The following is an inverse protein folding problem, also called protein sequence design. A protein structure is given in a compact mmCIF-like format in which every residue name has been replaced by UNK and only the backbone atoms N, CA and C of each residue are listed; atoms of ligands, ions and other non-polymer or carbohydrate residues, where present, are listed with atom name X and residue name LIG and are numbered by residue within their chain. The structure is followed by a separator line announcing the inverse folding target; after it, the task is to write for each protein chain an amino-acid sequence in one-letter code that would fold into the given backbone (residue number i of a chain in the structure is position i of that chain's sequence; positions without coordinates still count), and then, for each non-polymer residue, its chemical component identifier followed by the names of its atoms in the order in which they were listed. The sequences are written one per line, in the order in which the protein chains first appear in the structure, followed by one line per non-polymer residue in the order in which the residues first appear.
data_IF_555623869582
#
_entry.id   IF_555623869582
#
_cell.length_a   1.000
_cell.length_b   1.000
_cell.length_c   1.000
_cell.angle_alpha   90.00
_cell.angle_beta   90.00
_cell.angle_gamma   90.00
#
_symmetry.space_group_name_H-M   'P 1'
#
loop_
_entity.id
_entity.type
_entity.pdbx_description
1 polymer ?
#
# COMPACT_ATOMS: atom_id res chain seq x y z
N UNK A 1 -39.32 13.72 0.61
CA UNK A 1 -38.69 14.64 0.09
C UNK A 1 -37.17 14.96 0.81
N UNK A 2 -36.91 14.61 2.35
CA UNK A 2 -35.82 15.01 3.15
C UNK A 2 -34.61 14.43 2.73
N UNK A 3 -35.00 13.09 2.09
CA UNK A 3 -34.42 12.01 1.98
C UNK A 3 -32.87 12.37 0.87
N UNK A 4 -33.51 13.00 0.06
CA UNK A 4 -32.19 13.17 -1.38
C UNK A 4 -31.54 14.27 -0.81
N UNK A 5 -32.04 15.45 -0.23
CA UNK A 5 -31.47 16.98 0.15
C UNK A 5 -30.75 15.96 1.03
N UNK A 6 -30.96 15.48 1.86
CA UNK A 6 -29.57 14.93 2.74
C UNK A 6 -28.51 13.77 2.57
N UNK A 7 -29.03 13.22 1.91
CA UNK A 7 -28.37 12.50 0.76
C UNK A 7 -27.81 13.36 -0.37
N UNK A 8 -27.69 14.24 -0.39
CA UNK A 8 -26.86 15.30 -1.52
C UNK A 8 -26.09 16.35 -0.61
N UNK A 9 -26.55 16.67 0.30
CA UNK A 9 -25.51 17.27 1.43
C UNK A 9 -24.68 16.59 1.87
N UNK A 10 -24.57 15.30 2.46
CA UNK A 10 -23.76 14.19 2.61
C UNK A 10 -22.78 13.51 1.49
N UNK A 11 -23.12 13.95 0.68
CA UNK A 11 -22.41 13.75 -0.54
C UNK A 11 -21.34 15.00 -1.37
N UNK A 12 -22.14 16.30 -0.46
CA UNK A 12 -21.20 16.88 -0.96
C UNK A 12 -20.52 17.63 -0.22
N UNK A 13 -20.73 17.08 1.29
CA UNK A 13 -19.56 17.50 2.95
C UNK A 13 -19.24 16.23 3.23
N UNK A 14 -19.44 14.64 2.79
CA UNK A 14 -18.70 13.71 3.29
C UNK A 14 -17.15 13.90 2.90
N UNK A 15 -15.99 14.00 3.93
CA UNK A 15 -14.49 13.49 3.77
C UNK A 15 -14.69 12.79 2.68
N UNK A 16 -13.76 12.79 1.75
CA UNK A 16 -13.43 11.28 0.81
C UNK A 16 -11.97 11.28 1.81
N UNK A 17 -12.73 10.00 2.61
CA UNK A 17 -11.43 8.65 3.36
C UNK A 17 -11.59 7.76 2.32
N UNK A 18 -9.87 7.52 2.13
CA UNK A 18 -9.64 6.77 1.21
C UNK A 18 -8.89 5.57 2.01
N UNK A 19 -9.15 4.25 2.12
CA UNK A 19 -8.59 3.20 2.66
C UNK A 19 -7.62 2.84 1.98
N UNK A 20 -6.26 2.35 2.32
CA UNK A 20 -5.28 1.86 1.57
C UNK A 20 -4.74 0.40 2.48
N UNK A 21 -5.04 -0.43 1.85
CA UNK A 21 -4.60 -2.05 2.44
C UNK A 21 -3.00 -2.68 2.29
N UNK A 22 -2.19 -2.50 3.04
CA UNK A 22 -0.67 -3.20 2.95
C UNK A 22 -1.02 -4.36 3.22
N UNK A 23 -0.45 -4.87 2.00
CA UNK A 23 -0.51 -6.40 2.47
C UNK A 23 1.06 -7.36 2.10
N UNK A 24 1.75 -8.40 1.98
CA UNK A 24 2.83 -8.74 2.01
C UNK A 24 3.11 -9.62 2.77
N UNK A 25 3.96 -10.72 2.60
CA UNK A 25 4.85 -11.66 4.28
C UNK A 25 5.59 -11.52 5.01
N UNK A 26 5.51 -12.44 5.88
CA UNK A 26 5.98 -12.10 6.86
C UNK A 26 7.57 -11.57 7.21
N UNK A 27 8.24 -10.14 7.82
CA UNK A 27 9.33 -9.70 7.63
C UNK A 27 9.58 -8.70 6.49
N UNK A 28 8.39 -9.03 5.77
CA UNK A 28 8.78 -8.50 4.33
C UNK A 28 8.79 -6.34 4.51
N UNK A 29 8.71 -5.75 6.26
CA UNK A 29 8.81 -4.81 6.33
C UNK A 29 7.31 -3.50 6.59
N UNK A 30 5.97 -4.35 6.35
CA UNK A 30 4.39 -3.84 6.31
C UNK A 30 4.45 -3.09 7.61
N UNK A 31 4.99 -3.21 8.72
CA UNK A 31 4.90 -2.46 9.84
C UNK A 31 5.80 -1.42 9.86
N UNK A 32 6.58 -1.22 9.28
CA UNK A 32 8.33 -0.81 9.27
C UNK A 32 7.71 0.38 8.48
N UNK A 33 7.29 0.13 7.50
CA UNK A 33 6.54 1.07 6.03
C UNK A 33 5.45 2.17 6.74
N UNK A 34 4.44 1.48 7.19
CA UNK A 34 2.90 1.61 8.05
C UNK A 34 3.43 3.19 9.02
N UNK A 35 4.14 2.68 9.97
CA UNK A 35 5.25 3.43 10.97
C UNK A 35 5.89 4.48 10.29
N UNK A 36 6.62 4.66 9.55
CA UNK A 36 7.41 5.62 8.54
C UNK A 36 6.71 6.15 8.16
N UNK A 37 5.46 5.66 7.28
CA UNK A 37 4.41 6.36 6.51
C UNK A 37 3.87 7.50 7.54
N UNK A 38 3.20 7.25 9.09
CA UNK A 38 2.56 8.13 9.83
C UNK A 38 3.90 9.02 10.34
N UNK A 39 5.00 8.72 10.50
CA UNK A 39 5.93 9.62 10.81
C UNK A 39 6.20 10.84 9.60
N UNK A 40 5.91 10.33 8.53
CA UNK A 40 6.65 11.70 7.69
C UNK A 40 5.11 12.54 7.26
N UNK A 41 3.78 11.60 7.11
CA UNK A 41 2.46 12.43 6.51
C UNK A 41 1.82 13.02 7.91
N UNK A 42 1.92 11.86 8.86
CA UNK A 42 1.04 12.50 9.89
C UNK A 42 1.66 12.87 11.01
N UNK A 43 3.07 13.69 11.40
CA UNK A 43 3.64 14.71 11.98
C UNK A 43 3.84 13.94 13.51
N UNK A 44 3.24 12.53 13.52
CA UNK A 44 3.18 11.86 14.93
C UNK A 44 4.35 11.28 14.83
N UNK A 45 4.60 11.26 16.55
CA UNK A 45 6.20 10.36 16.95
C UNK A 45 5.60 8.94 16.26
N UNK A 46 6.37 8.73 15.54
CA UNK A 46 6.67 7.16 14.89
C UNK A 46 7.23 6.35 16.17
N UNK A 47 6.66 5.38 16.41
CA UNK A 47 6.91 3.88 16.93
C UNK A 47 8.26 3.88 16.76
N UNK A 48 9.28 3.90 17.83
CA UNK A 48 10.67 3.37 17.77
C UNK A 48 10.78 2.23 17.18
N UNK A 49 11.57 1.83 16.06
CA UNK A 49 11.69 0.55 15.68
C UNK A 49 12.05 -0.71 16.64
N UNK A 50 12.42 -0.40 17.84
CA UNK A 50 12.33 -1.26 18.26
C UNK A 50 11.31 -1.94 19.37
N UNK A 51 10.07 -1.32 19.04
CA UNK A 51 8.73 -1.61 19.67
C UNK A 51 7.93 -2.52 18.99
N UNK A 52 8.35 -2.75 17.20
CA UNK A 52 7.45 -3.05 16.50
C UNK A 52 7.11 -4.40 16.26
N UNK A 53 6.24 -4.82 17.31
CA UNK A 53 5.71 -6.12 17.83
C UNK A 53 5.51 -6.47 16.13
N UNK A 54 6.02 -7.56 16.14
CA UNK A 54 5.66 -8.34 14.99
C UNK A 54 4.52 -8.96 14.99
N UNK A 55 3.27 -8.55 14.34
CA UNK A 55 2.09 -9.13 14.71
C UNK A 55 1.82 -10.49 13.96
N UNK A 56 1.77 -11.95 14.94
CA UNK A 56 1.78 -13.15 13.88
C UNK A 56 0.36 -13.49 13.40
N UNK A 57 0.17 -13.82 12.35
CA UNK A 57 -0.93 -14.74 11.60
C UNK A 57 -1.90 -13.90 11.16
N UNK A 58 -1.69 -12.42 10.39
CA UNK A 58 -2.09 -11.37 9.72
C UNK A 58 -3.01 -12.29 8.59
N UNK A 59 -2.75 -13.38 7.88
CA UNK A 59 -3.48 -14.14 6.65
C UNK A 59 -4.50 -14.33 6.56
N UNK A 60 -5.12 -14.18 8.03
CA UNK A 60 -6.47 -14.85 7.96
C UNK A 60 -7.72 -13.78 8.03
N UNK A 61 -6.95 -12.29 8.08
CA UNK A 61 -8.12 -11.20 8.77
C UNK A 61 -8.01 -10.36 7.56
N UNK A 62 -7.20 -10.75 6.52
CA UNK A 62 -7.01 -9.81 5.38
C UNK A 62 -8.09 -9.36 4.45
N UNK A 63 -9.30 -11.12 4.26
CA UNK A 63 -9.89 -11.00 3.79
C UNK A 63 -11.62 -10.09 4.74
N UNK A 64 -11.40 -9.35 5.98
CA UNK A 64 -12.36 -8.72 6.61
C UNK A 64 -12.04 -7.10 5.84
N UNK A 65 -11.11 -6.66 5.66
CA UNK A 65 -11.01 -5.43 4.92
C UNK A 65 -11.01 -5.05 3.42
N UNK A 66 -11.02 -6.30 2.82
CA UNK A 66 -10.65 -6.23 1.22
C UNK A 66 -11.85 -5.58 0.49
N UNK A 67 -13.22 -5.30 1.37
CA UNK A 67 -14.49 -4.72 1.34
C UNK A 67 -14.09 -3.31 0.93
N UNK A 68 -13.23 -2.71 2.08
CA UNK A 68 -13.06 -2.03 2.32
C UNK A 68 -11.79 -1.01 1.30
N UNK A 69 -10.91 -1.86 0.71
CA UNK A 69 -9.74 -1.21 0.04
C UNK A 69 -9.83 -0.92 -1.06
N UNK A 70 -9.43 0.42 -1.24
CA UNK A 70 -9.42 1.41 -1.92
C UNK A 70 -8.23 1.56 -3.04
N UNK A 71 -7.09 0.42 -2.62
CA UNK A 71 -5.92 0.68 -3.48
C UNK A 71 -5.31 -0.57 -2.22
N UNK A 72 -4.08 -1.10 -3.10
CA UNK A 72 -3.25 -1.88 -2.10
C UNK A 72 -1.56 -1.98 -2.46
N UNK A 73 -1.24 -1.99 -1.38
CA UNK A 73 -0.10 -1.95 -1.50
C UNK A 73 1.18 -2.99 -0.56
N UNK A 74 1.32 -4.03 -2.03
CA UNK A 74 2.31 -5.12 -1.44
C UNK A 74 3.19 -5.31 -1.33
N UNK A 75 4.14 -5.45 -0.17
CA UNK A 75 5.10 -4.80 0.64
C UNK A 75 6.36 -5.95 0.45
N UNK A 76 7.10 -6.49 -0.23
CA UNK A 76 8.11 -7.25 -0.79
C UNK A 76 9.32 -7.32 -0.18
N UNK A 77 9.74 -8.11 0.46
CA UNK A 77 11.65 -8.04 0.90
C UNK A 77 12.69 -8.18 -0.54
N UNK A 78 12.97 -7.18 -0.58
CA UNK A 78 13.60 -7.79 -2.24
C UNK A 78 15.13 -8.32 -2.38
N UNK A 79 15.37 -8.45 -0.76
CA UNK A 79 16.96 -9.04 -0.93
C UNK A 79 16.95 -10.57 0.05
N UNK A 80 15.53 -10.58 -0.10
CA UNK A 80 15.40 -12.53 0.48
C UNK A 80 14.49 -12.98 -0.58
N UNK A 81 15.04 -13.46 -1.90
CA UNK A 81 14.91 -14.54 -2.74
C UNK A 81 13.92 -15.58 -2.92
N UNK A 82 14.75 -16.59 -1.42
CA UNK A 82 13.86 -17.28 -1.18
C UNK A 82 12.57 -17.63 -0.79
N UNK A 83 11.84 -15.87 -0.61
CA UNK A 83 10.80 -16.04 -0.24
C UNK A 83 9.41 -15.68 -1.79
N UNK A 84 10.25 -14.99 -2.37
CA UNK A 84 9.59 -14.76 -3.91
C UNK A 84 8.75 -15.84 -3.98
N UNK A 85 8.35 -17.18 -4.03
CA UNK A 85 7.19 -17.92 -4.01
C UNK A 85 6.58 -17.79 -3.16
N UNK A 86 6.66 -17.85 -1.66
CA UNK A 86 5.66 -17.95 -0.93
C UNK A 86 4.82 -16.42 -1.00
N UNK A 87 5.68 -15.02 -1.32
CA UNK A 87 5.09 -14.05 -1.95
C UNK A 87 4.15 -13.52 -3.14
N UNK A 88 4.62 -14.23 -4.10
CA UNK A 88 3.90 -14.92 -5.64
C UNK A 88 2.42 -15.44 -5.15
N UNK A 89 2.65 -16.28 -4.45
CA UNK A 89 0.94 -17.19 -3.95
C UNK A 89 0.59 -16.66 -3.41
N UNK A 90 0.72 -15.79 -2.47
CA UNK A 90 0.25 -14.90 -1.30
C UNK A 90 -0.63 -13.78 -2.05
N UNK A 91 0.31 -12.92 -3.04
CA UNK A 91 -0.32 -12.42 -3.92
C UNK A 91 -1.27 -12.50 -4.75
N UNK A 92 -1.32 -13.71 -5.68
CA UNK A 92 -1.94 -14.25 -6.53
C UNK A 92 -3.29 -15.04 -5.89
N UNK A 93 -3.21 -15.37 -4.61
CA UNK A 93 -4.33 -15.40 -3.15
C UNK A 93 -5.05 -14.72 -3.54
N UNK A 94 -4.60 -13.13 -2.93
CA UNK A 94 -5.19 -12.01 -2.52
C UNK A 94 -6.12 -11.73 -3.50
N UNK A 95 -5.29 -11.69 -4.99
CA UNK A 95 -6.12 -10.46 -6.16
C UNK A 95 -7.03 -11.33 -6.60
N UNK A 96 -6.66 -12.93 -6.79
CA UNK A 96 -7.99 -13.43 -7.04
C UNK A 96 -9.51 -12.83 -6.26
N UNK A 97 -9.92 -12.38 -5.13
CA UNK A 97 -11.03 -12.01 -4.05
C UNK A 97 -11.61 -11.48 -4.99
N UNK A 98 -12.66 -11.00 -4.96
CA UNK A 98 -13.92 -10.47 -5.85
C UNK A 98 -13.55 -8.72 -5.35
N UNK A 99 -13.85 -9.17 -4.25
CA UNK A 99 -13.65 -7.30 -3.32
C UNK A 99 -12.42 -6.30 -3.54
N UNK A 100 -11.37 -7.04 -4.62
CA UNK A 100 -9.76 -6.63 -4.99
C UNK A 100 -9.62 -6.53 -6.19
N UNK A 101 -10.78 -7.17 -7.03
CA UNK A 101 -10.43 -7.41 -8.26
C UNK A 101 -10.05 -5.67 -8.77
N UNK A 102 -11.54 -4.67 -9.03
CA UNK A 102 -10.39 -3.12 -9.11
C UNK A 102 -9.65 -2.24 -8.65
N UNK A 103 -9.33 -3.01 -7.03
CA UNK A 103 -8.24 -2.12 -6.55
C UNK A 103 -6.98 -2.06 -7.06
N UNK A 104 -6.37 -1.01 -7.38
CA UNK A 104 -4.64 -0.55 -7.89
C UNK A 104 -4.37 -1.26 -7.09
N UNK A 105 -2.64 -2.26 -7.89
CA UNK A 105 -1.78 -2.33 -7.00
C UNK A 105 -0.40 -1.47 -7.12
N UNK A 106 -0.10 -1.48 -6.20
CA UNK A 106 1.20 -0.17 -5.76
C UNK A 106 2.49 -2.21 -5.49
N UNK A 107 3.26 -2.35 -6.26
CA UNK A 107 3.97 -3.65 -5.11
C UNK A 107 5.70 -2.41 -5.05
N UNK A 108 5.62 -2.77 -3.60
CA UNK A 108 6.93 -2.17 -2.79
C UNK A 108 7.92 -2.89 -2.73
N UNK A 109 8.98 -2.96 -3.34
CA UNK A 109 10.49 -3.00 -3.34
C UNK A 109 10.77 -2.46 -2.28
N UNK A 110 10.90 -3.49 -0.95
CA UNK A 110 11.71 -3.05 -0.07
C UNK A 110 13.25 -3.48 0.47
N UNK A 111 13.53 -2.99 1.23
CA UNK A 111 15.02 -3.30 1.63
C UNK A 111 16.26 -3.10 0.61
N UNK A 112 15.77 -2.01 -0.22
CA UNK A 112 17.37 -2.05 -1.46
C UNK A 112 17.98 -1.17 -0.63
N UNK A 113 18.81 -0.84 0.44
CA UNK A 113 19.18 -0.65 1.06
C UNK A 113 20.46 -2.05 1.56
N UNK A 114 20.14 -2.92 1.22
CA UNK A 114 21.10 -4.48 1.52
C UNK A 114 21.67 -5.10 -0.07
N UNK A 115 22.83 -4.73 0.03
CA UNK A 115 23.55 -5.72 -0.69
C UNK A 115 22.76 -6.91 -1.72
N UNK A 116 22.02 -7.75 -1.14
CA UNK A 116 21.45 -8.89 -2.05
C UNK A 116 20.10 -8.27 -2.56
N UNK A 117 19.45 -7.26 -1.99
CA UNK A 117 18.33 -6.35 -2.62
C UNK A 117 18.46 -6.55 -4.52
N UNK A 118 16.91 -7.27 -4.82
CA UNK A 118 16.87 -7.43 -6.05
C UNK A 118 16.55 -6.16 -6.79
N UNK A 119 16.63 -6.05 -7.94
CA UNK A 119 16.03 -4.84 -8.93
C UNK A 119 14.77 -4.92 -9.43
N UNK A 120 14.17 -3.87 -9.83
CA UNK A 120 12.75 -3.86 -10.27
C UNK A 120 12.36 -4.82 -11.25
N UNK A 121 13.14 -4.89 -12.30
CA UNK A 121 13.20 -6.13 -13.80
C UNK A 121 13.76 -7.12 -13.11
N UNK A 122 14.15 -7.78 -12.21
CA UNK A 122 14.78 -9.06 -11.88
C UNK A 122 13.12 -9.75 -10.57
N UNK A 123 12.48 -8.56 -10.03
CA UNK A 123 11.32 -8.60 -9.45
C UNK A 123 10.43 -8.88 -10.00
N UNK A 124 10.06 -8.57 -11.18
CA UNK A 124 9.33 -8.51 -11.85
C UNK A 124 9.51 -10.14 -12.87
N UNK A 125 10.34 -9.97 -13.49
CA UNK A 125 10.85 -11.70 -13.88
C UNK A 125 10.27 -12.69 -12.76
N UNK A 126 10.42 -12.65 -11.34
CA UNK A 126 9.97 -13.43 -10.39
C UNK A 126 8.52 -13.51 -9.97
N UNK A 127 8.14 -12.46 -9.98
CA UNK A 127 6.44 -12.33 -9.98
C UNK A 127 5.64 -12.72 -10.74
N UNK A 128 6.12 -12.58 -11.93
CA UNK A 128 5.21 -12.67 -13.31
C UNK A 128 3.71 -12.31 -13.07
N UNK A 129 3.92 -11.80 -12.55
CA UNK A 129 2.15 -10.70 -12.62
C UNK A 129 1.09 -10.64 -13.39
N UNK A 130 1.67 -10.57 -14.41
CA UNK A 130 0.96 -10.12 -15.82
C UNK A 130 0.43 -11.61 -16.39
N UNK A 131 1.29 -13.02 -15.86
CA UNK A 131 0.49 -14.33 -15.48
C UNK A 131 -0.75 -14.57 -15.52
N UNK A 132 -1.10 -13.87 -13.66
CA UNK A 132 -2.40 -14.23 -13.37
C UNK A 132 -3.37 -12.80 -13.10
N UNK A 133 -2.83 -11.43 -13.32
CA UNK A 133 -3.71 -10.13 -13.37
C UNK A 133 -3.38 -9.20 -14.41
N UNK A 134 -3.94 -9.08 -15.21
CA UNK A 134 -4.16 -8.14 -15.97
C UNK A 134 -4.23 -6.69 -15.57
N UNK A 135 -4.34 -6.44 -14.30
CA UNK A 135 -4.48 -5.23 -13.64
C UNK A 135 -3.02 -3.84 -13.95
N UNK A 136 -3.23 -2.75 -13.63
CA UNK A 136 -2.02 -1.78 -14.43
C UNK A 136 -1.66 -1.95 -12.91
N UNK A 137 -0.47 -1.75 -12.56
CA UNK A 137 0.45 -1.96 -11.28
C UNK A 137 1.44 -1.02 -11.16
N UNK A 138 1.85 -0.57 -10.36
CA UNK A 138 2.95 0.19 -9.99
C UNK A 138 4.12 -0.10 -9.13
N UNK A 139 5.65 -0.33 -9.99
CA UNK A 139 6.60 -0.80 -8.94
C UNK A 139 7.02 0.66 -7.76
N UNK A 140 7.34 0.43 -6.88
CA UNK A 140 8.03 1.44 -6.15
C UNK A 140 9.46 0.85 -5.15
N UNK A 141 10.36 1.02 -5.74
CA UNK A 141 11.86 0.58 -4.72
C UNK A 141 12.25 1.16 -3.62
N UNK A 142 12.33 0.91 -2.75
CA UNK A 142 13.15 1.87 -1.48
C UNK A 142 13.29 0.65 -0.51
N UNK A 143 14.12 1.98 1.11
CA UNK A 143 13.86 1.11 2.31
C UNK A 143 12.86 1.63 2.99
N UNK A 144 12.16 1.30 3.85
CA UNK A 144 11.16 1.55 4.87
C UNK A 144 12.04 1.67 6.06
N UNK A 145 13.14 1.48 6.07
CA UNK A 145 14.12 1.76 7.50
C UNK A 145 14.99 2.95 7.31
N UNK A 146 15.25 3.41 5.80
CA UNK A 146 16.55 5.02 6.28
C UNK A 146 15.00 5.77 5.93
N UNK A 147 13.32 5.56 5.28
CA UNK A 147 12.83 6.00 4.58
C UNK A 147 13.41 6.94 3.27
N UNK A 148 14.17 6.15 2.27
CA UNK A 148 14.49 6.42 1.43
C UNK A 148 13.09 5.75 0.22
N UNK A 149 12.90 6.75 -0.53
CA UNK A 149 11.80 5.65 -1.83
C UNK A 149 12.79 6.13 -2.81
N UNK A 150 13.47 5.42 -3.45
CA UNK A 150 14.38 5.92 -4.64
C UNK A 150 13.91 5.95 -6.04
N UNK A 151 12.23 5.95 -6.03
CA UNK A 151 11.41 6.46 -7.20
C UNK A 151 10.43 7.11 -7.01
N UNK A 152 10.09 8.09 -6.04
CA UNK A 152 9.32 9.02 -6.20
C UNK A 152 9.37 10.51 -7.18
N UNK A 153 9.05 9.84 -8.09
CA UNK A 153 8.90 11.83 -9.18
C UNK A 153 7.85 11.58 -8.88
N UNK A 154 6.83 12.90 -7.93
CA UNK A 154 5.63 13.10 -8.03
C UNK A 154 5.11 13.28 -9.25
N UNK A 155 5.63 13.31 -10.70
CA UNK A 155 5.53 13.55 -11.99
C UNK A 155 4.93 12.28 -12.41
N UNK A 156 5.56 10.67 -11.69
CA UNK A 156 4.92 9.76 -12.25
C UNK A 156 4.06 9.08 -11.84
N UNK A 157 3.31 9.57 -10.68
CA UNK A 157 2.10 9.25 -10.12
C UNK A 157 0.90 9.64 -10.89
N UNK A 158 1.32 11.50 -11.37
CA UNK A 158 0.38 11.93 -12.64
C UNK A 158 0.03 11.38 -13.88
N UNK A 159 1.13 10.59 -13.83
CA UNK A 159 0.89 9.96 -15.93
C UNK A 159 0.51 8.88 -15.92
N UNK A 160 0.06 8.05 -14.86
CA UNK A 160 -0.39 7.04 -14.73
C UNK A 160 -1.41 6.63 -14.47
N UNK A 161 -2.58 5.67 -16.03
CA UNK A 161 -3.59 5.71 -16.21
C UNK A 161 -4.44 5.11 -14.27
N UNK A 162 -5.22 5.31 -13.49
CA UNK A 162 -5.48 5.16 -12.50
C UNK A 162 -5.61 6.10 -11.10
N UNK A 163 -4.06 6.56 -11.13
CA UNK A 163 -3.23 7.36 -10.63
C UNK A 163 -3.40 8.43 -10.04
N UNK A 164 -4.36 9.00 -11.19
CA UNK A 164 -4.47 10.71 -11.47
C UNK A 164 -5.24 11.62 -10.52
N UNK A 165 -6.23 11.29 -10.17
CA UNK A 165 -7.21 11.14 -8.36
C UNK A 165 -6.48 11.58 -7.61
N UNK A 166 -5.47 10.90 -7.53
CA UNK A 166 -4.52 10.99 -5.97
C UNK A 166 -3.13 11.88 -6.18
N UNK A 167 -2.82 12.14 -7.59
CA UNK A 167 -2.07 13.40 -8.11
C UNK A 167 -2.19 14.85 -7.81
N UNK A 168 -3.77 14.94 -8.18
CA UNK A 168 -4.20 16.04 -7.88
C UNK A 168 -4.49 17.34 -7.02
N UNK A 169 -4.62 16.36 -5.76
CA UNK A 169 -4.39 16.87 -4.54
C UNK A 169 -3.51 17.87 -3.87
N UNK A 170 -1.99 18.00 -4.69
CA UNK A 170 -1.21 18.24 -3.62
C UNK A 170 -1.08 19.83 -4.00
N UNK A 171 -1.88 20.60 -4.01
CA UNK A 171 -2.27 21.86 -3.79
C UNK A 171 -1.99 22.34 -2.58
N UNK A 172 -0.92 22.38 -1.86
CA UNK A 172 -0.48 23.16 -0.67
C UNK A 172 -1.76 23.47 0.34
N UNK A 173 -2.46 22.45 0.47
CA UNK A 173 -3.55 22.28 2.04
C UNK A 173 -3.10 21.20 2.61
N UNK A 174 -2.77 20.89 4.24
CA UNK A 174 -2.47 19.95 4.77
C UNK A 174 -3.58 19.28 4.60
N UNK A 175 -3.30 18.03 4.31
CA UNK A 175 -4.32 17.01 4.57
C UNK A 175 -4.71 16.40 5.94
N UNK A 176 -5.81 17.17 6.62
CA UNK A 176 -5.81 17.13 7.84
C UNK A 176 -7.16 15.24 7.81
N UNK A 177 -6.14 14.46 8.32
CA UNK A 177 -6.84 13.13 8.40
C UNK A 177 -6.84 13.12 9.88
N UNK A 178 -8.38 13.17 10.05
CA UNK A 178 -9.04 13.05 11.58
C UNK A 178 -8.91 11.56 12.13
N UNK A 179 -8.91 11.87 13.73
CA UNK A 179 -8.92 10.85 14.01
C UNK A 179 -9.68 9.73 14.34
N UNK A 180 -9.93 8.57 13.48
CA UNK A 180 -11.17 7.62 13.58
C UNK A 180 -10.32 6.18 13.75
N UNK A 181 -9.98 6.34 14.90
CA UNK A 181 -9.21 5.09 15.35
C UNK A 181 -10.25 3.67 15.43
N UNK A 182 -9.31 2.98 14.12
CA UNK A 182 -9.46 1.33 14.19
C UNK A 182 -8.26 1.08 13.20
N UNK A 183 -6.78 1.20 13.65
CA UNK A 183 -6.19 0.05 12.06
C UNK A 183 -5.48 -1.41 12.84
N UNK A 184 -6.08 -2.23 11.98
CA UNK A 184 -5.30 -3.51 11.78
C UNK A 184 -4.69 -3.35 11.12
N UNK A 185 -2.89 -3.40 11.87
CA UNK A 185 -1.97 -4.37 11.09
C UNK A 185 -1.64 -5.31 11.34
#
# INVERSE_FOLDING_TARGET
MFSLFYGLWNHVFSKTEFRVLILGVHKAGKTTLLEKLKSIYLKGEGLPHDRVVPTPGLRTIWEKYYDEAHAIVYVIDSASASTFEDTKSALEKALRHEDLQEAPLLIFANKQDLPAAVTEEELDRHLHLKEFDERPYMFVAGSAYDGLFCSWPSALLASQPGFSSLANKDSGRPVKLERSGRYVA
#
